data_IF_520226732586
#
_entry.id   IF_520226732586
#
_cell.length_a   1.000
_cell.length_b   1.000
_cell.length_c   1.000
_cell.angle_alpha   90.00
_cell.angle_beta   90.00
_cell.angle_gamma   90.00
#
_symmetry.space_group_name_H-M   'P 1'
#
loop_
_entity.id
_entity.type
_entity.pdbx_description
1 polymer ?
#
# COMPACT_ATOMS: atom_id res chain seq x y z
N UNK A 1 -16.50 2.82 -19.65
CA UNK A 1 -15.82 1.57 -19.94
C UNK A 1 -14.90 2.42 -18.64
N UNK A 2 -15.01 1.73 -17.59
CA UNK A 2 -14.28 1.66 -16.17
C UNK A 2 -13.17 1.43 -16.44
N UNK A 3 -11.91 1.92 -16.58
CA UNK A 3 -10.59 1.71 -16.33
C UNK A 3 -10.60 1.05 -15.27
N UNK A 4 -10.32 0.15 -15.23
CA UNK A 4 -9.90 -0.96 -13.21
C UNK A 4 -8.24 0.23 -12.92
N UNK A 5 -8.36 0.87 -12.29
CA UNK A 5 -7.34 1.34 -12.12
C UNK A 5 -5.98 0.94 -11.26
N UNK A 6 -6.32 -0.32 -10.73
CA UNK A 6 -5.62 -1.05 -10.03
C UNK A 6 -5.94 -0.64 -8.50
N UNK A 7 -5.29 -1.55 -7.87
CA UNK A 7 -5.34 -1.79 -6.06
C UNK A 7 -4.31 -1.94 -5.49
N UNK A 8 -4.07 -2.12 -4.31
CA UNK A 8 -3.26 -2.68 -3.18
C UNK A 8 -4.09 -3.15 -2.35
N UNK A 9 -2.94 -4.74 -2.09
CA UNK A 9 -3.92 -5.68 -1.21
C UNK A 9 -3.02 -6.35 -0.43
N UNK A 10 -3.40 -6.02 1.34
CA UNK A 10 -2.39 -6.17 2.49
C UNK A 10 -3.30 -6.36 3.36
N UNK A 11 -3.14 -7.91 3.79
CA UNK A 11 -3.69 -7.95 5.42
C UNK A 11 -2.75 -7.18 6.34
N UNK A 12 -1.42 -6.47 6.00
CA UNK A 12 -0.96 -5.75 6.96
C UNK A 12 -0.08 -6.67 8.07
N UNK A 13 -0.76 -7.10 8.90
CA UNK A 13 -0.28 -8.86 9.75
C UNK A 13 -1.23 -9.35 10.25
N UNK A 14 -1.57 -10.61 9.36
CA UNK A 14 -2.45 -11.33 9.97
C UNK A 14 -2.79 -11.49 11.22
N UNK A 15 -1.68 -11.82 11.92
CA UNK A 15 -1.58 -12.32 13.54
C UNK A 15 -2.12 -10.82 14.14
N UNK A 16 -1.64 -9.95 14.04
CA UNK A 16 -2.08 -8.52 14.50
C UNK A 16 -3.65 -8.10 14.06
N UNK A 17 -4.00 -8.57 13.13
CA UNK A 17 -5.47 -8.35 12.74
C UNK A 17 -6.66 -9.61 13.72
N UNK A 18 -5.57 -11.17 13.66
CA UNK A 18 -6.46 -11.73 14.32
C UNK A 18 -6.09 -11.20 15.93
N UNK A 19 -5.20 -10.78 16.96
CA UNK A 19 -5.39 -10.28 18.14
C UNK A 19 -5.98 -9.18 17.94
N UNK A 20 -6.50 -8.59 17.18
CA UNK A 20 -7.33 -7.25 17.54
C UNK A 20 -8.96 -7.77 17.64
N UNK A 21 -9.42 -8.69 16.61
CA UNK A 21 -10.52 -9.47 16.65
C UNK A 21 -10.92 -10.15 17.91
N UNK A 22 -9.65 -11.52 18.30
CA UNK A 22 -9.75 -11.81 19.25
C UNK A 22 -10.03 -11.32 21.02
N UNK A 23 -9.17 -9.79 20.98
CA UNK A 23 -9.36 -9.26 22.08
C UNK A 23 -10.34 -8.24 22.37
N UNK A 24 -11.79 -8.34 21.70
CA UNK A 24 -12.95 -7.42 21.12
C UNK A 24 -12.42 -6.35 20.83
N UNK A 25 -11.90 -6.07 19.90
CA UNK A 25 -11.47 -4.91 19.44
C UNK A 25 -12.16 -4.91 17.56
N UNK A 26 -12.15 -3.85 16.96
CA UNK A 26 -12.94 -3.30 15.94
C UNK A 26 -11.85 -3.34 14.71
N UNK A 27 -12.24 -3.65 13.48
CA UNK A 27 -11.37 -3.31 12.34
C UNK A 27 -12.72 -2.31 11.86
N UNK A 28 -12.11 -1.17 11.55
CA UNK A 28 -13.19 -0.24 10.47
C UNK A 28 -12.32 0.22 9.12
N UNK A 29 -13.46 0.05 8.27
CA UNK A 29 -13.11 0.38 6.84
C UNK A 29 -13.57 1.99 6.41
N UNK A 30 -12.88 2.59 5.57
CA UNK A 30 -13.35 3.82 5.38
C UNK A 30 -12.38 4.69 3.91
N UNK A 31 -13.09 5.61 3.97
CA UNK A 31 -12.70 6.35 2.38
C UNK A 31 -12.72 4.85 0.73
N UNK A 32 -13.30 4.20 1.04
CA UNK A 32 -13.67 3.36 -0.07
C UNK A 32 -12.43 1.62 -0.01
N UNK A 33 -11.97 1.88 1.01
CA UNK A 33 -11.05 0.64 1.50
C UNK A 33 -12.32 -0.54 1.63
N UNK A 34 -11.83 -1.68 1.34
CA UNK A 34 -12.78 -3.01 1.59
C UNK A 34 -12.10 -4.31 1.79
N UNK A 35 -12.35 -5.22 2.47
CA UNK A 35 -11.94 -6.45 2.40
C UNK A 35 -12.50 -7.57 1.31
N UNK A 36 -11.09 -8.38 0.93
CA UNK A 36 -11.57 -9.26 0.09
C UNK A 36 -10.28 -10.68 0.01
N UNK A 37 -10.99 -11.54 0.56
CA UNK A 37 -10.10 -12.96 0.30
C UNK A 37 -9.02 -12.47 1.48
N UNK A 38 -9.97 -12.00 2.68
CA UNK A 38 -9.37 -11.83 4.14
C UNK A 38 -7.87 -10.53 3.98
N UNK A 39 -8.09 -10.11 3.17
CA UNK A 39 -6.81 -8.83 2.87
C UNK A 39 -7.76 -7.47 2.74
N UNK A 40 -7.06 -6.45 3.01
CA UNK A 40 -7.26 -5.41 3.01
C UNK A 40 -6.96 -4.83 1.51
N UNK A 41 -7.81 -4.28 0.84
CA UNK A 41 -7.79 -3.71 -0.53
C UNK A 41 -8.43 -1.79 -0.37
N UNK A 42 -6.69 -1.46 -0.92
CA UNK A 42 -7.31 -0.18 -1.42
C UNK A 42 -7.33 0.08 -2.95
N UNK A 43 -8.23 1.16 -2.87
CA UNK A 43 -8.31 1.49 -4.46
C UNK A 43 -7.35 2.37 -5.03
N UNK A 44 -6.89 2.12 -6.40
CA UNK A 44 -6.11 3.21 -6.83
C UNK A 44 -6.52 4.64 -7.19
N UNK A 45 -5.68 5.78 -6.47
CA UNK A 45 -6.32 6.75 -6.09
C UNK A 45 -5.96 8.08 -7.17
N UNK A 46 -6.27 9.04 -7.07
CA UNK A 46 -6.43 10.02 -8.41
C UNK A 46 -5.16 10.61 -8.43
N UNK A 47 -4.37 10.77 -7.61
CA UNK A 47 -3.17 11.32 -7.60
C UNK A 47 -1.80 10.68 -7.44
N UNK A 48 -2.09 9.46 -8.16
CA UNK A 48 -0.43 8.74 -8.85
C UNK A 48 0.21 9.73 -10.01
N UNK A 49 1.51 9.32 -10.01
CA UNK A 49 2.82 9.64 -10.68
C UNK A 49 3.43 8.27 -11.36
N UNK A 50 2.58 7.36 -10.97
CA UNK A 50 3.45 5.79 -11.37
C UNK A 50 3.47 5.54 -12.75
N UNK A 51 4.61 4.96 -13.34
CA UNK A 51 4.71 4.82 -14.54
C UNK A 51 6.15 3.68 -14.83
N UNK A 52 5.71 2.89 -16.11
CA UNK A 52 6.90 2.09 -16.43
C UNK A 52 7.79 2.32 -16.98
N UNK A 53 9.51 2.01 -16.87
CA UNK A 53 10.35 1.93 -17.44
C UNK A 53 10.71 0.72 -17.87
N UNK A 54 10.15 0.27 -19.51
CA UNK A 54 10.34 -1.41 -19.17
C UNK A 54 9.43 -2.35 -18.26
N UNK A 55 9.72 -2.94 -17.64
CA UNK A 55 9.23 -3.61 -16.16
C UNK A 55 9.39 -3.03 -15.03
N UNK A 56 10.04 -1.65 -14.89
CA UNK A 56 10.88 -1.26 -13.89
C UNK A 56 9.84 -0.13 -13.53
N UNK A 57 9.25 0.01 -12.26
CA UNK A 57 8.01 1.15 -12.12
C UNK A 57 8.80 2.20 -11.40
N UNK A 58 8.10 3.47 -11.90
CA UNK A 58 8.89 4.84 -11.46
C UNK A 58 7.83 5.46 -10.80
N UNK A 59 8.15 6.39 -10.25
CA UNK A 59 7.36 7.65 -9.62
C UNK A 59 6.63 6.94 -8.48
N UNK A 60 5.48 7.00 -8.15
CA UNK A 60 4.58 6.67 -6.99
C UNK A 60 2.91 6.32 -7.84
N UNK A 61 3.13 5.08 -7.11
CA UNK A 61 1.83 4.77 -6.59
C UNK A 61 0.62 4.94 -5.93
N UNK A 62 0.09 5.76 -5.79
CA UNK A 62 -0.97 6.62 -4.45
C UNK A 62 -2.35 5.51 -4.85
N UNK A 63 -2.66 4.93 -3.42
CA UNK A 63 -4.18 4.13 -3.17
C UNK A 63 -4.57 4.99 -2.01
N UNK A 64 -6.66 4.69 -1.72
CA UNK A 64 -7.52 5.56 -1.35
C UNK A 64 -7.81 4.76 -0.47
N UNK A 65 -8.24 5.08 0.74
CA UNK A 65 -9.24 4.79 2.32
C UNK A 65 -8.33 4.23 3.03
N UNK A 66 -8.97 3.78 3.98
CA UNK A 66 -8.53 3.48 5.47
C UNK A 66 -8.86 2.50 6.15
N UNK A 67 -7.96 1.65 6.40
CA UNK A 67 -8.07 0.50 7.82
C UNK A 67 -7.51 0.92 9.39
N UNK A 68 -8.86 1.12 9.90
CA UNK A 68 -8.77 1.44 11.48
C UNK A 68 -8.66 0.34 12.13
N UNK A 69 -7.48 -0.11 12.81
CA UNK A 69 -7.82 -1.38 14.37
C UNK A 69 -7.73 -0.50 15.44
N UNK A 70 -8.74 -1.34 16.11
CA UNK A 70 -9.12 -0.34 17.65
C UNK A 70 -8.95 -1.59 18.51
N UNK A 71 -9.12 -1.48 19.74
CA UNK A 71 -8.89 -2.63 21.03
C UNK A 71 -8.30 -2.10 22.07
N UNK A 72 -9.17 -2.86 23.49
CA UNK A 72 -8.46 -2.88 24.50
C UNK A 72 -8.91 -1.33 25.22
N UNK A 73 -10.31 -0.86 25.35
CA UNK A 73 -10.80 0.58 25.63
C UNK A 73 -9.94 2.10 24.54
N UNK A 74 -9.79 1.89 23.65
CA UNK A 74 -9.10 2.99 22.98
C UNK A 74 -7.23 2.93 23.15
N UNK A 75 -6.46 2.19 24.00
CA UNK A 75 -5.04 1.87 23.72
C UNK A 75 -4.78 1.71 22.87
N UNK A 76 -5.23 0.11 21.96
CA UNK A 76 -5.23 0.14 20.84
C UNK A 76 -5.87 1.21 19.63
N UNK A 77 -4.85 2.16 18.55
CA UNK A 77 -5.67 2.81 17.81
C UNK A 77 -4.44 3.04 16.56
N UNK A 78 -4.44 1.99 15.66
CA UNK A 78 -4.03 2.08 14.82
C UNK A 78 -4.69 2.46 13.46
N UNK A 79 -3.98 3.38 12.44
CA UNK A 79 -4.61 3.31 11.27
C UNK A 79 -4.04 3.16 9.91
N UNK A 80 -4.16 2.82 8.99
CA UNK A 80 -3.03 2.99 7.38
C UNK A 80 -4.44 3.83 6.89
N UNK A 81 -3.98 4.54 6.26
CA UNK A 81 -4.52 5.00 5.29
C UNK A 81 -4.17 6.08 4.24
N UNK A 82 -4.58 5.93 2.86
CA UNK A 82 -4.24 6.64 1.77
C UNK A 82 -2.87 5.96 1.51
N UNK A 83 -2.42 4.68 1.53
CA UNK A 83 -1.00 3.97 1.09
C UNK A 83 -0.57 4.64 -0.02
N UNK A 84 0.93 4.59 -0.17
CA UNK A 84 1.49 5.40 -1.47
C UNK A 84 2.84 4.29 -1.09
N UNK A 85 2.71 3.61 -2.50
CA UNK A 85 4.53 2.73 -3.28
C UNK A 85 4.71 4.33 -3.32
N UNK A 86 6.02 4.13 -3.17
CA UNK A 86 7.62 5.46 -3.70
C UNK A 86 8.59 4.47 -4.33
N UNK A 87 8.70 4.47 -5.95
CA UNK A 87 9.40 3.61 -6.66
C UNK A 87 10.81 3.89 -6.66
N UNK A 88 11.83 3.18 -6.30
CA UNK A 88 13.58 3.31 -5.98
C UNK A 88 14.21 2.03 -6.95
N UNK A 89 13.69 2.18 -8.13
CA UNK A 89 13.91 1.13 -9.02
C UNK A 89 13.66 -0.82 -8.65
N UNK A 90 14.40 -1.97 -8.26
CA UNK A 90 13.82 -3.18 -7.53
C UNK A 90 12.85 -2.77 -6.26
N UNK A 91 13.40 -1.56 -5.91
CA UNK A 91 12.43 -1.59 -4.20
C UNK A 91 11.18 -0.57 -4.50
N UNK A 92 10.71 -0.51 -3.28
CA UNK A 92 9.69 0.95 -2.82
C UNK A 92 9.92 0.96 -1.42
N UNK A 93 9.31 2.54 -1.05
CA UNK A 93 9.06 2.88 0.29
C UNK A 93 7.52 2.58 0.16
N UNK A 94 6.86 1.79 1.38
CA UNK A 94 5.33 2.34 1.50
C UNK A 94 5.55 3.54 2.00
N UNK A 95 4.88 4.73 2.43
CA UNK A 95 4.42 5.57 3.10
C UNK A 95 2.96 5.39 3.33
N UNK A 96 2.31 6.02 4.65
CA UNK A 96 1.20 5.82 4.62
C UNK A 96 0.75 7.33 5.93
N UNK A 97 -0.64 7.70 5.25
CA UNK A 97 -1.04 8.92 6.10
C UNK A 97 -1.21 8.66 7.81
N UNK A 98 -0.36 9.76 8.60
CA UNK A 98 -1.04 9.65 9.57
C UNK A 98 -2.26 10.34 10.20
N UNK A 99 -2.68 10.40 11.53
CA UNK A 99 -3.93 11.04 11.55
C UNK A 99 -4.22 12.67 11.58
N UNK A 100 -3.11 13.00 11.65
CA UNK A 100 -2.36 14.38 11.55
C UNK A 100 -2.46 15.01 9.66
N UNK A 101 -2.47 14.04 8.79
CA UNK A 101 -2.13 14.20 7.71
C UNK A 101 -1.10 14.50 7.56
N UNK A 102 0.06 13.64 8.27
CA UNK A 102 1.65 13.66 8.29
C UNK A 102 1.97 12.49 7.42
N UNK A 103 2.78 12.58 6.67
CA UNK A 103 3.00 11.26 5.83
C UNK A 103 4.63 10.68 6.74
N UNK A 104 3.67 9.01 6.56
CA UNK A 104 5.09 8.71 7.51
C UNK A 104 5.51 7.39 6.99
N UNK A 105 7.16 6.82 6.60
CA UNK A 105 7.74 6.63 5.64
C UNK A 105 7.77 4.77 6.80
N UNK A 106 6.82 4.27 6.28
CA UNK A 106 6.13 2.79 7.22
C UNK A 106 7.36 2.04 6.85
N UNK A 107 7.45 1.26 5.80
CA UNK A 107 7.86 0.11 5.58
C UNK A 107 8.56 0.28 4.05
N UNK A 108 9.72 -0.17 4.17
CA UNK A 108 10.44 -0.98 2.48
C UNK A 108 10.02 -1.96 2.47
N UNK A 109 9.69 -1.73 0.85
CA UNK A 109 8.88 -3.20 0.36
C UNK A 109 10.01 -3.50 -0.67
N UNK A 110 10.51 -5.01 -0.96
CA UNK A 110 11.28 -5.61 -2.07
C UNK A 110 10.18 -6.00 -3.25
N UNK A 111 10.29 -5.38 -4.32
CA UNK A 111 9.01 -5.20 -5.25
C UNK A 111 9.18 -6.55 -6.56
N UNK A 112 10.82 -6.44 -6.60
CA UNK A 112 11.26 -6.98 -8.17
C UNK A 112 10.24 -6.75 -9.41
N UNK A 113 10.17 -8.05 -10.07
CA UNK A 113 9.85 -7.73 -11.46
C UNK A 113 8.48 -8.58 -11.63
N UNK A 114 6.99 -7.13 -12.16
CA UNK A 114 5.76 -7.54 -12.34
C UNK A 114 6.05 -8.65 -13.23
N UNK A 115 4.58 -9.56 -13.25
CA UNK A 115 3.67 -10.28 -14.25
C UNK A 115 2.98 -9.31 -14.84
N UNK A 116 3.15 -8.78 -16.12
CA UNK A 116 2.47 -8.20 -17.36
C UNK A 116 1.30 -9.11 -17.78
N UNK A 117 0.24 -8.87 -17.79
CA UNK A 117 -1.33 -9.22 -18.62
C UNK A 117 -1.83 -8.13 -18.76
N UNK A 118 -2.40 -8.23 -20.12
CA UNK A 118 -3.42 -7.14 -20.75
C UNK A 118 -3.08 -5.91 -20.00
N UNK A 119 -2.42 -5.35 -20.46
CA UNK A 119 -1.74 -3.83 -19.78
C UNK A 119 -1.95 -3.37 -18.37
N UNK A 120 -1.69 -4.80 -17.80
CA UNK A 120 -2.07 -4.65 -16.04
C UNK A 120 -0.48 -5.17 -15.89
N UNK A 121 0.44 -4.82 -14.89
CA UNK A 121 1.72 -5.35 -14.12
C UNK A 121 0.69 -5.60 -13.00
N UNK A 122 1.44 -6.32 -12.48
CA UNK A 122 1.04 -7.26 -11.06
C UNK A 122 2.54 -7.84 -10.46
N UNK A 123 1.96 -7.21 -9.10
CA UNK A 123 3.43 -7.47 -8.17
C UNK A 123 2.69 -8.75 -7.02
N UNK A 124 2.67 -9.92 -7.01
CA UNK A 124 2.61 -10.53 -6.01
C UNK A 124 3.15 -10.73 -4.73
N UNK A 125 3.25 -10.91 -3.83
CA UNK A 125 4.24 -11.60 -2.45
C UNK A 125 5.25 -10.39 -2.24
N UNK A 126 4.83 -9.39 -2.37
CA UNK A 126 5.68 -7.92 -2.45
C UNK A 126 6.36 -8.57 -0.67
N UNK A 127 7.80 -8.55 -0.38
CA UNK A 127 8.09 -8.52 1.06
C UNK A 127 8.05 -7.19 1.87
N UNK A 128 7.17 -6.83 2.90
CA UNK A 128 7.18 -5.28 3.83
C UNK A 128 8.24 -5.52 4.65
N UNK A 129 9.34 -4.89 5.28
CA UNK A 129 10.16 -4.24 6.09
C UNK A 129 9.69 -2.82 6.64
N UNK A 130 9.33 -3.21 8.21
CA UNK A 130 8.81 -2.04 8.89
C UNK A 130 10.04 -0.81 9.08
N UNK A 131 10.18 0.26 8.71
CA UNK A 131 10.96 1.18 8.79
C UNK A 131 11.04 1.49 10.68
N UNK A 132 12.31 2.10 11.40
CA UNK A 132 11.80 2.72 12.67
C UNK A 132 10.65 3.25 12.79
N UNK A 133 9.94 4.40 11.82
CA UNK A 133 9.03 5.14 12.09
C UNK A 133 7.51 4.22 12.02
N UNK A 134 7.60 3.67 10.70
CA UNK A 134 6.63 2.15 10.67
C UNK A 134 6.34 1.70 12.27
N UNK A 135 7.80 1.10 12.76
CA UNK A 135 7.73 0.05 14.25
C UNK A 135 7.29 0.79 15.29
N UNK A 136 7.31 2.69 15.35
CA UNK A 136 6.15 3.89 15.96
C UNK A 136 4.35 3.79 15.88
N UNK A 137 4.10 3.22 14.26
CA UNK A 137 2.69 3.27 14.42
C UNK A 137 1.89 2.07 15.23
N UNK A 138 2.83 0.78 15.83
CA UNK A 138 2.68 0.03 16.54
C UNK A 138 3.01 0.01 18.04
N UNK A 139 3.51 1.49 18.25
CA UNK A 139 4.10 1.20 19.90
C UNK A 139 4.76 0.73 20.05
N UNK A 140 5.60 0.60 19.15
CA UNK A 140 6.99 -0.33 19.02
C UNK A 140 6.69 -1.22 19.85
N UNK A 141 5.88 -2.13 19.28
CA UNK A 141 5.29 -3.71 19.87
C UNK A 141 6.57 -4.71 18.27
N UNK A 142 6.65 -4.22 17.57
CA UNK A 142 7.57 -4.42 16.42
C UNK A 142 8.64 -4.04 16.12
N UNK A 143 9.78 -4.93 16.45
CA UNK A 143 10.92 -3.67 16.26
C UNK A 143 10.80 -3.15 14.81
N UNK A 144 11.93 -1.74 14.47
CA UNK A 144 12.52 -1.78 13.43
C UNK A 144 13.18 -2.94 12.37
N UNK A 145 12.74 -3.14 11.45
CA UNK A 145 13.31 -3.83 10.76
C UNK A 145 12.30 -5.23 10.88
N UNK A 146 11.58 -5.36 11.79
CA UNK A 146 10.48 -6.42 11.27
C UNK A 146 9.70 -6.61 10.03
N UNK A 147 9.70 -8.01 9.88
CA UNK A 147 8.65 -8.53 8.38
C UNK A 147 7.39 -8.26 8.83
N UNK A 148 6.64 -7.56 8.00
CA UNK A 148 5.12 -7.74 7.88
C UNK A 148 4.59 -8.94 7.16
N UNK A 149 3.20 -9.13 6.63
CA UNK A 149 2.99 -10.05 6.14
C UNK A 149 2.79 -9.12 4.64
N UNK A 150 3.12 -10.25 3.79
CA UNK A 150 3.57 -9.74 2.22
C UNK A 150 2.33 -8.58 1.31
N UNK A 151 2.09 -7.93 0.86
CA UNK A 151 1.34 -7.40 -0.22
C UNK A 151 1.52 -7.79 -1.76
N UNK A 152 0.11 -7.08 -2.33
CA UNK A 152 0.08 -7.24 -3.86
C UNK A 152 -0.43 -6.32 -4.06
N UNK A 153 0.14 -5.50 -5.42
CA UNK A 153 -0.36 -4.61 -6.08
C UNK A 153 -0.36 -4.85 -7.41
N UNK A 154 -1.22 -4.07 -8.36
CA UNK A 154 -1.36 -3.66 -9.79
C UNK A 154 -1.53 -2.41 -9.94
N UNK A 155 -0.54 -2.26 -11.31
CA UNK A 155 -0.54 -0.95 -11.86
C UNK A 155 -0.76 -1.22 -13.70
N UNK A 156 -1.83 -0.77 -13.14
CA UNK A 156 -2.63 -0.48 -14.84
C UNK A 156 -1.64 0.18 -15.60
N UNK A 157 -1.50 0.26 -16.96
CA UNK A 157 -0.03 0.61 -17.86
C UNK A 157 -1.46 1.22 -18.73
N UNK A 158 -0.58 2.75 -18.49
CA UNK A 158 -1.76 3.97 -19.57
C UNK A 158 -0.72 3.83 -20.70
N UNK A 159 -1.96 3.42 -21.88
CA UNK A 159 -0.89 3.55 -22.61
C UNK A 159 -0.12 5.06 -22.67
N UNK A 160 1.16 5.22 -22.85
CA UNK A 160 1.99 6.36 -22.93
C UNK A 160 1.74 6.91 -24.44
N UNK A 161 0.88 8.25 -24.07
CA UNK A 161 0.92 9.09 -25.38
C UNK A 161 2.21 9.41 -25.52
N UNK A 162 2.79 9.33 -26.61
CA UNK A 162 4.07 9.67 -27.17
C UNK A 162 4.01 11.22 -26.83
N UNK A 163 5.69 11.73 -26.15
CA UNK A 163 5.57 13.10 -26.19
C UNK A 163 5.41 13.91 -27.55
N UNK A 164 4.16 14.74 -27.31
CA UNK A 164 4.07 15.59 -28.43
C UNK A 164 5.43 16.22 -28.77
N UNK A 165 5.89 15.67 -30.41
CA UNK A 165 7.23 16.82 -31.26
C UNK A 165 6.06 18.33 -30.78
N UNK A 166 6.93 18.66 -31.00
CA UNK A 166 6.83 20.18 -30.66
C UNK A 166 6.86 20.99 -32.56
N UNK A 167 6.15 21.16 -32.78
CA UNK A 167 6.36 21.84 -34.47
C UNK A 167 7.71 22.86 -34.22
N UNK A 168 8.58 22.24 -35.30
CA UNK A 168 9.67 23.04 -35.11
C UNK A 168 9.64 24.93 -35.73
#
# INVERSE_FOLDING_TARGET
MELWRGELRWPIKSSFVEYVRRSGGKVLLEGGAFVDDEEFAYPRGATDTAWLSGDTPMGSASFTGAVRLTGHGGMLDVSFRNPQLVFEGEDARLVVQGEGGELIDFASCEIGTPLVRDDVAEWLGVRVILTPEGSRVFNGMYRPYSEMDSLNFTLALGRAQSPREEPA
#
